data_IF_150991967057
#
_entry.id   IF_150991967057
#
_cell.length_a   1.000
_cell.length_b   1.000
_cell.length_c   1.000
_cell.angle_alpha   90.00
_cell.angle_beta   90.00
_cell.angle_gamma   90.00
#
_symmetry.space_group_name_H-M   'P 1'
#
loop_
_entity.id
_entity.type
_entity.pdbx_description
1 polymer ?
#
# COMPACT_ATOMS: atom_id res chain seq x y z
N UNK A 1 24.95 -29.53 6.01
CA UNK A 1 26.17 -28.85 7.38
C UNK A 1 25.15 -28.22 8.20
N UNK A 2 25.22 -28.52 9.37
CA UNK A 2 24.48 -27.57 10.43
C UNK A 2 25.19 -26.67 10.59
N UNK A 3 24.45 -25.43 10.91
CA UNK A 3 24.48 -24.38 10.97
C UNK A 3 24.03 -23.35 12.11
N UNK A 4 24.19 -22.07 13.52
CA UNK A 4 23.32 -21.94 13.96
C UNK A 4 23.80 -20.12 14.00
N UNK A 5 23.40 -19.28 13.67
CA UNK A 5 22.76 -18.02 13.80
C UNK A 5 21.76 -17.30 15.12
N UNK A 6 22.67 -16.09 15.55
CA UNK A 6 22.55 -15.20 16.96
C UNK A 6 20.97 -14.84 16.90
N UNK A 7 21.31 -14.05 15.40
CA UNK A 7 19.91 -13.62 15.30
C UNK A 7 19.13 -13.41 14.07
N UNK A 8 18.30 -13.98 13.80
CA UNK A 8 17.56 -13.99 11.98
C UNK A 8 15.91 -13.26 12.54
N UNK A 9 15.73 -12.07 11.69
CA UNK A 9 14.70 -11.84 11.64
C UNK A 9 13.86 -11.92 9.69
N UNK A 10 12.57 -12.05 10.17
CA UNK A 10 11.96 -12.19 9.25
C UNK A 10 11.27 -11.04 8.30
N UNK A 11 12.19 -10.80 6.72
CA UNK A 11 11.91 -10.43 5.56
C UNK A 11 10.57 -10.02 4.86
N UNK A 12 9.92 -11.42 4.49
CA UNK A 12 8.94 -11.46 3.48
C UNK A 12 8.58 -12.93 3.60
N UNK A 13 7.39 -12.95 3.31
CA UNK A 13 6.45 -13.81 3.18
C UNK A 13 5.92 -14.83 1.43
N UNK A 14 5.96 -13.96 0.91
CA UNK A 14 6.05 -13.87 -1.10
C UNK A 14 5.80 -15.90 -1.03
N UNK A 15 6.62 -16.56 -0.62
CA UNK A 15 6.67 -18.09 -1.17
C UNK A 15 6.14 -18.83 0.14
N UNK A 16 5.16 -18.30 0.95
CA UNK A 16 4.67 -19.12 2.12
C UNK A 16 4.22 -19.89 1.78
N UNK A 17 2.95 -19.55 1.32
CA UNK A 17 1.23 -19.95 0.98
C UNK A 17 2.02 -21.40 -0.45
N UNK A 18 3.09 -21.23 -1.15
CA UNK A 18 3.26 -21.99 -2.28
C UNK A 18 4.40 -23.02 -1.84
N UNK A 19 5.01 -22.83 -1.20
CA UNK A 19 6.40 -23.73 -1.11
C UNK A 19 7.01 -23.77 1.05
N UNK A 20 5.90 -23.08 1.40
CA UNK A 20 6.64 -22.95 3.07
C UNK A 20 7.75 -22.69 3.47
N UNK A 21 8.14 -21.51 2.05
CA UNK A 21 9.32 -20.30 2.56
C UNK A 21 9.36 -19.09 2.56
N UNK A 22 10.20 -18.45 3.33
CA UNK A 22 10.04 -17.33 4.56
C UNK A 22 11.56 -16.85 3.72
N UNK A 23 11.81 -15.06 4.01
CA UNK A 23 13.38 -14.60 3.73
C UNK A 23 13.20 -14.41 4.83
N UNK A 24 14.77 -14.44 5.21
CA UNK A 24 15.33 -13.92 6.51
C UNK A 24 16.43 -12.89 6.63
N UNK A 25 16.59 -12.37 7.37
CA UNK A 25 17.79 -11.42 7.25
C UNK A 25 18.45 -11.50 8.53
N UNK A 26 20.12 -11.48 8.41
CA UNK A 26 21.20 -11.48 9.52
C UNK A 26 21.22 -10.07 9.88
N UNK A 27 20.65 -9.01 9.31
CA UNK A 27 20.57 -7.79 9.40
C UNK A 27 19.51 -6.69 9.60
N UNK A 28 18.07 -7.55 10.48
CA UNK A 28 17.25 -7.10 10.59
C UNK A 28 16.32 -7.13 9.65
N UNK A 29 15.25 -6.13 9.72
CA UNK A 29 14.62 -5.61 8.80
C UNK A 29 15.49 -4.84 7.68
N UNK A 30 14.71 -5.39 6.32
CA UNK A 30 16.22 -4.16 5.15
C UNK A 30 15.04 -3.50 5.11
N UNK A 31 15.98 -2.01 4.32
CA UNK A 31 15.13 -0.66 3.68
C UNK A 31 15.91 -1.20 1.94
N UNK A 32 14.79 -0.39 0.97
CA UNK A 32 14.70 -0.47 -0.01
C UNK A 32 15.92 0.80 -0.57
N UNK A 33 17.04 0.35 -1.06
CA UNK A 33 18.36 1.60 -1.36
C UNK A 33 18.24 2.90 -1.98
N UNK A 34 16.92 2.41 -2.90
CA UNK A 34 16.53 4.19 -3.50
C UNK A 34 15.48 4.99 -2.62
N UNK A 35 15.27 4.39 -1.44
CA UNK A 35 14.19 4.42 -0.16
C UNK A 35 15.47 5.56 0.71
N UNK A 36 16.24 5.15 0.59
CA UNK A 36 17.56 6.14 1.50
C UNK A 36 18.21 7.06 1.01
N UNK A 37 19.05 6.48 -0.07
CA UNK A 37 20.16 6.99 -0.89
C UNK A 37 19.26 7.46 -2.61
N UNK A 38 20.10 8.55 -2.93
CA UNK A 38 19.77 8.48 -4.50
C UNK A 38 20.19 7.32 -5.37
N UNK A 39 19.23 7.14 -5.98
CA UNK A 39 19.10 6.19 -7.48
C UNK A 39 20.83 6.36 -8.15
N UNK A 40 21.70 5.27 -8.29
CA UNK A 40 22.92 4.77 -8.65
C UNK A 40 24.06 5.81 -8.19
N UNK A 41 23.62 5.84 -7.04
CA UNK A 41 24.42 6.17 -6.19
C UNK A 41 25.24 4.97 -5.10
N UNK A 42 26.81 5.10 -4.58
CA UNK A 42 27.52 4.16 -4.30
C UNK A 42 26.89 3.85 -3.15
N UNK A 43 26.63 4.53 -2.55
CA UNK A 43 25.48 4.67 -0.69
C UNK A 43 24.25 3.41 -1.32
N UNK A 44 23.49 3.99 -2.64
CA UNK A 44 22.25 2.60 -2.69
C UNK A 44 23.09 1.59 -3.08
N UNK A 45 24.63 1.11 -4.20
CA UNK A 45 25.07 -0.09 -4.77
C UNK A 45 25.30 -0.54 -3.53
N UNK A 46 25.86 0.26 -2.41
CA UNK A 46 26.51 -0.35 -0.94
C UNK A 46 25.70 -1.14 -0.65
N UNK A 47 24.51 -0.42 0.08
CA UNK A 47 23.42 -1.01 0.34
C UNK A 47 22.48 -2.10 0.07
N UNK A 48 22.27 -1.75 -1.37
CA UNK A 48 21.58 -3.19 -1.79
C UNK A 48 22.88 -4.60 -1.63
N UNK A 49 24.19 -4.20 -2.54
CA UNK A 49 24.72 -5.55 -1.75
C UNK A 49 25.01 -6.06 -0.33
N UNK A 50 24.59 -5.51 0.40
CA UNK A 50 24.56 -5.55 2.49
C UNK A 50 23.72 -6.62 2.15
N UNK A 51 22.64 -5.88 1.79
CA UNK A 51 21.07 -6.59 1.87
C UNK A 51 20.82 -7.70 1.06
N UNK A 52 21.91 -7.96 0.32
CA UNK A 52 21.90 -9.11 -0.76
C UNK A 52 22.52 -10.20 0.39
N UNK A 53 23.68 -9.28 0.75
CA UNK A 53 24.83 -10.55 1.87
C UNK A 53 24.25 -10.96 2.62
N UNK A 54 23.18 -10.59 3.52
CA UNK A 54 22.35 -10.55 4.93
C UNK A 54 21.01 -11.19 4.90
N UNK A 55 20.49 -11.83 3.33
CA UNK A 55 19.52 -12.54 3.03
C UNK A 55 19.45 -14.16 2.98
N UNK A 56 18.72 -14.97 3.31
CA UNK A 56 18.30 -16.47 3.43
C UNK A 56 17.23 -16.65 3.47
N UNK A 57 16.89 -17.83 2.71
CA UNK A 57 15.51 -18.51 2.69
C UNK A 57 15.28 -19.16 3.84
N UNK A 58 14.54 -19.51 4.43
CA UNK A 58 14.17 -20.75 5.53
C UNK A 58 12.97 -21.44 4.59
N UNK A 59 12.69 -22.64 4.63
CA UNK A 59 12.24 -23.81 4.16
C UNK A 59 12.10 -25.20 4.89
N UNK A 60 10.88 -25.11 4.26
CA UNK A 60 10.33 -26.23 5.83
C UNK A 60 10.85 -27.55 5.05
N UNK A 61 11.68 -27.94 4.15
CA UNK A 61 12.39 -29.44 3.93
C UNK A 61 11.39 -30.27 2.96
N UNK A 62 10.44 -29.19 2.20
CA UNK A 62 9.00 -29.88 1.41
C UNK A 62 9.56 -29.42 0.48
N UNK A 63 9.41 -30.74 -0.58
CA UNK A 63 9.53 -30.09 -2.40
C UNK A 63 8.62 -30.11 -2.70
N UNK A 64 7.02 -29.85 -2.44
CA UNK A 64 5.66 -29.97 -3.03
C UNK A 64 4.88 -28.37 -2.80
N UNK A 65 4.60 -28.12 -3.31
CA UNK A 65 3.50 -27.00 -3.06
C UNK A 65 2.08 -27.32 -2.19
N UNK A 66 2.25 -26.44 -1.29
CA UNK A 66 1.38 -26.04 -0.44
C UNK A 66 -0.07 -26.95 -0.89
N UNK A 67 -0.39 -26.90 -2.04
CA UNK A 67 -1.22 -27.38 -2.62
C UNK A 67 -1.52 -29.01 -2.80
N UNK A 68 0.01 -29.50 -1.78
CA UNK A 68 -0.06 -31.45 -2.50
C UNK A 68 0.05 -31.72 -0.90
N UNK A 69 -0.24 -30.91 0.03
CA UNK A 69 0.52 -31.01 1.39
C UNK A 69 0.03 -32.97 1.34
N UNK A 70 1.14 -33.28 2.41
CA UNK A 70 0.64 -34.94 2.85
C UNK A 70 -0.78 -34.25 4.40
N UNK A 71 -1.36 -35.43 4.98
CA UNK A 71 -2.40 -35.49 5.37
C UNK A 71 -1.18 -35.77 6.98
N UNK A 72 -1.58 -34.91 8.32
CA UNK A 72 -0.64 -34.76 9.20
C UNK A 72 0.07 -33.52 8.95
N UNK A 73 0.47 -32.68 8.12
CA UNK A 73 1.34 -31.69 7.59
C UNK A 73 0.47 -30.55 8.63
N UNK A 74 1.56 -29.85 9.48
CA UNK A 74 0.72 -28.16 10.03
C UNK A 74 0.25 -27.43 8.61
N UNK A 75 -0.80 -27.00 8.79
CA UNK A 75 -1.24 -26.01 7.44
C UNK A 75 -0.46 -24.93 6.93
N UNK A 76 -0.06 -24.39 7.34
CA UNK A 76 1.27 -23.56 7.16
C UNK A 76 2.84 -23.68 7.92
N UNK A 77 3.69 -23.39 7.73
CA UNK A 77 5.08 -23.16 8.39
C UNK A 77 5.03 -21.94 9.06
N UNK A 78 5.63 -22.40 10.58
CA UNK A 78 5.88 -21.18 11.02
C UNK A 78 5.06 -19.87 11.51
N UNK A 79 3.48 -20.32 10.74
CA UNK A 79 2.41 -19.72 11.31
C UNK A 79 0.89 -20.49 12.23
N UNK A 80 0.75 -19.93 13.52
CA UNK A 80 -0.50 -20.49 13.76
C UNK A 80 -1.15 -20.42 13.84
N UNK A 81 -2.55 -21.79 13.40
CA UNK A 81 -3.78 -21.29 13.41
C UNK A 81 -4.28 -19.90 14.30
N UNK A 82 -5.19 -19.35 13.47
CA UNK A 82 -5.60 -17.91 13.78
C UNK A 82 -4.80 -17.06 14.28
N UNK A 83 -3.87 -17.14 14.10
CA UNK A 83 -2.41 -15.84 14.67
C UNK A 83 -1.62 -15.81 12.79
N UNK A 84 -0.58 -14.80 13.26
CA UNK A 84 -0.32 -14.35 12.26
C UNK A 84 2.02 -14.45 12.44
N UNK A 85 2.44 -14.29 11.42
CA UNK A 85 3.84 -13.74 11.00
C UNK A 85 3.80 -12.80 10.72
N UNK A 86 4.74 -12.00 10.76
CA UNK A 86 5.09 -10.30 10.70
C UNK A 86 6.57 -10.30 10.26
N UNK A 87 6.85 -9.42 9.26
CA UNK A 87 7.99 -8.65 9.11
C UNK A 87 8.72 -8.32 10.52
N UNK A 88 9.48 -8.42 10.62
CA UNK A 88 10.48 -8.18 12.02
C UNK A 88 10.02 -8.92 13.26
N UNK A 89 9.48 -10.57 13.07
CA UNK A 89 9.72 -11.65 13.68
C UNK A 89 11.14 -12.25 13.77
N UNK A 90 11.47 -12.58 14.71
CA UNK A 90 12.74 -12.97 15.18
C UNK A 90 13.11 -14.52 15.90
N UNK A 91 13.88 -15.48 15.02
CA UNK A 91 14.38 -16.48 15.56
C UNK A 91 15.69 -16.25 16.14
N UNK A 92 15.99 -16.42 17.55
CA UNK A 92 17.27 -16.68 18.36
C UNK A 92 18.20 -17.74 18.30
N UNK A 93 18.93 -17.48 18.53
CA UNK A 93 19.85 -18.65 18.76
C UNK A 93 19.69 -20.38 17.72
N UNK A 94 19.32 -20.09 16.98
CA UNK A 94 18.48 -21.41 17.00
C UNK A 94 19.47 -21.91 15.64
N UNK A 95 19.27 -23.12 15.12
CA UNK A 95 20.10 -24.45 14.70
C UNK A 95 19.74 -25.11 13.49
N UNK A 96 20.36 -25.22 12.20
CA UNK A 96 19.73 -25.51 10.80
C UNK A 96 20.46 -26.05 10.01
N UNK A 97 19.79 -26.60 9.16
CA UNK A 97 20.33 -28.02 8.14
C UNK A 97 20.45 -26.76 7.32
N UNK A 98 22.05 -26.73 6.85
CA UNK A 98 22.12 -25.25 5.48
C UNK A 98 22.50 -26.32 4.43
N UNK A 99 21.26 -26.21 3.06
CA UNK A 99 20.72 -27.02 2.12
C UNK A 99 21.10 -26.02 1.31
N UNK A 100 21.74 -26.27 -0.40
CA UNK A 100 21.65 -25.90 -1.44
C UNK A 100 21.19 -26.45 -2.53
N UNK A 101 19.87 -25.66 -3.11
CA UNK A 101 18.60 -26.25 -3.73
C UNK A 101 18.17 -25.58 -4.74
N UNK A 102 17.36 -25.52 -5.88
CA UNK A 102 16.75 -24.35 -6.76
C UNK A 102 18.00 -23.21 -6.96
N UNK A 103 18.83 -23.11 -7.00
CA UNK A 103 20.08 -21.82 -7.15
C UNK A 103 20.38 -21.08 -5.86
N UNK A 104 19.54 -21.32 -4.82
CA UNK A 104 19.95 -20.41 -4.08
C UNK A 104 20.21 -21.52 -2.22
N UNK A 105 21.13 -21.13 -1.20
CA UNK A 105 21.59 -21.27 0.14
C UNK A 105 19.80 -21.21 0.88
N UNK A 106 19.40 -22.39 1.69
CA UNK A 106 18.35 -22.28 2.47
C UNK A 106 18.95 -22.86 3.88
N UNK A 107 17.88 -22.46 4.44
CA UNK A 107 17.91 -23.04 6.37
C UNK A 107 17.19 -24.29 6.11
N UNK A 108 17.23 -25.26 6.44
CA UNK A 108 16.24 -25.96 6.90
C UNK A 108 16.26 -26.47 8.47
N UNK A 109 14.93 -26.09 8.96
CA UNK A 109 14.57 -26.60 10.44
C UNK A 109 14.89 -27.97 11.03
N UNK A 110 15.63 -28.01 12.12
CA UNK A 110 15.20 -29.09 12.90
C UNK A 110 13.87 -29.65 13.29
N UNK A 111 12.97 -28.38 13.16
CA UNK A 111 11.70 -28.88 14.10
C UNK A 111 11.00 -27.61 13.77
N UNK A 112 10.16 -27.87 12.68
CA UNK A 112 9.01 -26.58 12.24
C UNK A 112 8.33 -25.85 12.78
N UNK A 113 7.72 -26.96 14.02
CA UNK A 113 6.22 -26.40 14.80
C UNK A 113 7.48 -25.85 15.90
N UNK A 114 8.28 -26.01 16.52
CA UNK A 114 9.09 -25.16 17.41
C UNK A 114 9.46 -24.03 16.81
N UNK A 115 9.78 -23.65 15.79
CA UNK A 115 9.73 -22.06 15.20
C UNK A 115 9.07 -21.72 15.20
N UNK A 116 7.63 -21.92 15.10
CA UNK A 116 6.22 -21.22 15.17
C UNK A 116 6.23 -20.23 16.58
N UNK A 117 6.35 -21.30 17.40
CA UNK A 117 6.46 -20.32 19.20
C UNK A 117 7.74 -19.83 19.12
N UNK A 118 8.94 -19.80 18.61
CA UNK A 118 9.93 -18.33 18.66
C UNK A 118 9.64 -17.51 18.08
N UNK A 119 8.74 -17.55 16.69
CA UNK A 119 8.91 -16.36 16.09
C UNK A 119 7.49 -15.84 17.03
N UNK A 120 6.48 -16.23 17.16
CA UNK A 120 5.79 -16.11 18.38
C UNK A 120 6.00 -14.91 19.03
N UNK A 121 6.95 -15.45 20.28
CA UNK A 121 7.56 -15.07 21.12
C UNK A 121 8.56 -13.96 21.27
N UNK A 122 9.19 -13.79 19.79
CA UNK A 122 10.42 -13.13 19.74
C UNK A 122 9.78 -11.67 18.82
N UNK A 123 8.69 -11.54 18.91
CA UNK A 123 8.16 -10.39 17.97
C UNK A 123 8.33 -8.61 18.53
N UNK A 124 9.14 -8.10 17.46
CA UNK A 124 10.30 -6.91 17.48
C UNK A 124 8.69 -6.10 17.25
N UNK A 125 7.82 -6.12 16.39
CA UNK A 125 7.05 -5.54 15.57
C UNK A 125 5.69 -5.76 15.88
N UNK A 126 5.05 -5.82 17.43
CA UNK A 126 3.58 -5.79 17.39
C UNK A 126 2.51 -5.22 16.60
N UNK A 127 1.40 -5.45 16.49
CA UNK A 127 0.27 -5.07 15.35
C UNK A 127 -0.33 -3.66 16.49
N UNK A 128 0.02 -2.51 16.12
CA UNK A 128 -0.93 -1.43 15.89
C UNK A 128 -2.35 -1.43 16.12
N UNK A 129 -3.18 -1.89 16.97
CA UNK A 129 -4.57 -1.87 16.76
C UNK A 129 -5.71 -0.56 16.14
N UNK A 130 -5.04 0.64 17.13
CA UNK A 130 -5.38 1.93 16.39
C UNK A 130 -4.23 2.46 15.95
N UNK A 131 -4.91 3.53 14.81
CA UNK A 131 -4.14 3.85 13.76
C UNK A 131 -3.09 5.36 14.39
N UNK A 132 -1.89 5.82 13.76
CA UNK A 132 -1.51 6.83 15.34
C UNK A 132 -1.67 8.16 14.82
N UNK A 133 -1.65 8.86 16.03
CA UNK A 133 -2.94 10.36 16.41
C UNK A 133 -2.06 11.02 15.57
N UNK A 134 -2.09 11.49 14.41
CA UNK A 134 -1.69 13.01 13.82
C UNK A 134 -2.34 14.04 14.18
N UNK A 135 -2.75 14.23 14.87
CA UNK A 135 -3.70 15.15 15.38
C UNK A 135 -4.33 16.53 14.43
N UNK A 136 -4.48 17.49 14.39
CA UNK A 136 -5.11 18.29 13.25
C UNK A 136 -6.68 18.14 13.82
N UNK A 137 -7.46 19.31 12.48
CA UNK A 137 -9.01 19.55 12.91
C UNK A 137 -9.67 18.90 11.43
N UNK A 138 -8.86 18.31 10.76
CA UNK A 138 -8.57 17.46 9.29
C UNK A 138 -8.41 16.34 9.14
N UNK A 139 -8.45 15.84 9.00
CA UNK A 139 -7.44 13.80 8.99
C UNK A 139 -8.19 13.66 7.43
N UNK A 140 -7.39 13.09 6.58
CA UNK A 140 -7.20 13.12 5.15
C UNK A 140 -6.44 11.51 4.95
N UNK A 141 -6.80 10.31 4.74
CA UNK A 141 -5.84 9.17 4.77
C UNK A 141 -5.87 9.10 2.65
N UNK A 142 -4.68 7.68 2.56
CA UNK A 142 -4.42 7.64 1.52
C UNK A 142 -4.45 6.23 1.79
N UNK A 143 -5.26 5.84 0.85
CA UNK A 143 -5.11 3.68 0.62
C UNK A 143 -5.38 3.07 -0.01
N UNK A 144 -4.29 2.51 -1.03
CA UNK A 144 -4.49 1.35 -1.86
C UNK A 144 -5.06 -0.05 -1.33
N UNK A 145 -6.35 -0.32 -1.97
CA UNK A 145 -7.55 -1.31 -1.07
C UNK A 145 -7.34 -2.38 -2.13
N UNK A 146 -6.05 -2.74 -2.64
CA UNK A 146 -5.79 -4.16 -3.42
C UNK A 146 -7.11 -4.59 -4.31
N UNK A 147 -6.96 -3.77 -5.38
CA UNK A 147 -8.35 -4.50 -6.44
C UNK A 147 -9.83 -4.59 -5.99
N UNK A 148 -10.02 -3.65 -5.24
CA UNK A 148 -11.52 -3.23 -4.84
C UNK A 148 -12.62 -3.75 -6.13
N UNK A 149 -13.16 -5.07 -6.44
CA UNK A 149 -14.10 -5.25 -7.18
C UNK A 149 -15.02 -5.96 -7.11
N UNK A 150 -16.75 -5.46 -7.20
CA UNK A 150 -17.63 -5.81 -6.77
C UNK A 150 -18.68 -6.95 -7.91
N UNK A 151 -18.14 -7.40 -9.13
CA UNK A 151 -18.97 -7.92 -9.68
C UNK A 151 -20.23 -7.06 -10.69
N UNK A 152 -20.91 -7.41 -10.64
CA UNK A 152 -22.19 -6.55 -11.14
C UNK A 152 -22.88 -6.09 -10.12
N UNK A 153 -22.13 -5.79 -8.79
CA UNK A 153 -22.65 -4.84 -7.29
C UNK A 153 -24.57 -5.74 -7.22
N UNK A 154 -24.37 -6.78 -7.89
CA UNK A 154 -25.45 -7.33 -7.08
C UNK A 154 -25.51 -8.77 -6.57
N UNK A 155 -24.16 -9.18 -6.25
CA UNK A 155 -23.97 -10.80 -6.05
C UNK A 155 -23.50 -11.39 -7.04
N UNK A 156 -23.58 -11.05 -8.17
CA UNK A 156 -22.87 -11.66 -9.14
C UNK A 156 -21.81 -11.26 -10.32
N UNK A 157 -21.41 -11.62 -11.08
CA UNK A 157 -20.20 -11.09 -12.42
C UNK A 157 -19.24 -11.80 -11.65
N UNK A 158 -19.12 -12.72 -11.16
CA UNK A 158 -17.61 -13.58 -10.85
C UNK A 158 -17.29 -14.40 -11.65
N UNK A 159 -15.92 -14.77 -11.87
CA UNK A 159 -15.24 -14.20 -11.20
C UNK A 159 -15.08 -12.26 -12.22
N UNK A 160 -14.24 -11.37 -11.44
CA UNK A 160 -14.12 -10.25 -11.43
C UNK A 160 -12.69 -10.40 -12.34
N UNK A 161 -12.58 -9.13 -13.42
CA UNK A 161 -10.94 -9.37 -13.51
C UNK A 161 -9.71 -8.94 -13.13
N UNK A 162 -9.68 -8.48 -11.41
CA UNK A 162 -9.15 -8.58 -10.89
C UNK A 162 -9.76 -8.52 -9.32
N UNK A 163 -9.30 -9.00 -8.16
CA UNK A 163 -9.66 -8.99 -6.64
C UNK A 163 -10.15 -10.09 -6.28
N UNK A 164 -11.26 -10.13 -6.20
CA UNK A 164 -12.10 -11.11 -5.48
C UNK A 164 -13.04 -12.01 -6.97
N UNK A 165 -12.73 -12.85 -6.70
CA UNK A 165 -13.02 -14.28 -7.77
C UNK A 165 -14.53 -14.58 -7.39
N UNK A 166 -15.23 -14.58 -6.19
CA UNK A 166 -16.36 -15.04 -5.46
C UNK A 166 -16.95 -13.98 -5.05
N UNK A 167 -18.57 -13.66 -4.49
CA UNK A 167 -19.28 -13.23 -3.69
C UNK A 167 -18.47 -13.19 -2.44
N UNK A 168 -18.11 -14.63 -1.83
CA UNK A 168 -17.59 -14.79 -0.56
C UNK A 168 -16.27 -13.94 -0.02
N UNK A 169 -15.37 -13.56 -0.97
CA UNK A 169 -14.19 -12.62 -1.26
C UNK A 169 -14.55 -11.20 -1.27
N UNK A 170 -15.37 -11.35 -1.90
CA UNK A 170 -15.56 -9.62 -1.89
C UNK A 170 -16.30 -9.00 -0.16
N UNK A 171 -16.86 -10.15 -0.06
CA UNK A 171 -17.38 -9.74 1.53
C UNK A 171 -16.51 -10.05 2.57
N UNK A 172 -15.34 -10.82 2.35
CA UNK A 172 -14.07 -10.80 3.09
C UNK A 172 -13.51 -9.50 3.25
N UNK A 173 -13.40 -9.13 2.02
CA UNK A 173 -12.45 -7.96 1.64
C UNK A 173 -13.01 -6.56 2.57
N UNK A 174 -14.53 -6.00 1.95
CA UNK A 174 -14.99 -5.58 2.28
C UNK A 174 -15.18 -5.72 3.58
N UNK A 175 -15.40 -6.72 5.08
CA UNK A 175 -15.26 -6.38 6.44
C UNK A 175 -14.21 -5.77 6.55
N UNK A 176 -12.98 -6.49 5.93
CA UNK A 176 -11.52 -5.63 6.45
C UNK A 176 -11.08 -4.52 6.00
N UNK A 177 -11.74 -3.71 5.08
CA UNK A 177 -11.53 -2.44 4.61
C UNK A 177 -12.74 -1.41 5.65
N UNK A 178 -13.61 -2.17 5.75
CA UNK A 178 -14.92 -1.40 6.59
C UNK A 178 -14.25 -1.30 7.88
N UNK A 179 -13.53 -2.11 8.68
CA UNK A 179 -12.90 -2.03 10.17
C UNK A 179 -11.43 -1.33 9.62
N UNK A 180 -10.79 -0.87 8.61
CA UNK A 180 -9.49 -0.32 8.45
C UNK A 180 -10.17 1.23 8.61
N UNK A 181 -10.81 1.19 7.26
CA UNK A 181 -11.49 2.53 7.11
C UNK A 181 -12.21 3.94 8.59
N UNK A 182 -13.14 2.80 8.98
CA UNK A 182 -13.63 3.30 10.49
C UNK A 182 -12.50 3.87 11.10
N UNK A 183 -11.64 2.63 11.82
CA UNK A 183 -10.50 2.96 12.56
C UNK A 183 -9.58 4.30 11.77
N UNK A 184 -9.55 4.43 10.97
CA UNK A 184 -8.61 5.85 10.10
C UNK A 184 -9.32 7.19 10.62
N UNK A 185 -10.31 6.90 10.67
CA UNK A 185 -11.21 7.95 11.46
C UNK A 185 -11.22 9.30 10.32
N UNK A 186 -10.39 8.96 9.26
CA UNK A 186 -10.42 10.47 8.84
C UNK A 186 -11.68 10.97 7.92
N UNK A 187 -11.65 12.57 7.61
CA UNK A 187 -12.66 13.09 7.06
C UNK A 187 -12.26 12.91 5.57
N UNK A 188 -11.75 12.55 4.71
CA UNK A 188 -11.16 12.10 3.14
C UNK A 188 -10.55 11.34 3.14
N UNK A 189 -10.67 9.97 2.50
CA UNK A 189 -10.00 9.23 1.94
C UNK A 189 -9.89 9.13 0.45
N UNK A 190 -8.47 9.15 -0.05
CA UNK A 190 -8.42 8.87 -1.72
C UNK A 190 -8.16 7.30 -1.37
N UNK A 191 -8.76 6.86 -2.15
CA UNK A 191 -8.71 5.27 -2.35
C UNK A 191 -8.01 4.94 -3.66
N UNK A 192 -7.62 4.10 -3.73
CA UNK A 192 -6.29 3.59 -5.04
C UNK A 192 -6.53 2.03 -5.15
N UNK A 193 -7.08 1.79 -6.64
CA UNK A 193 -7.23 0.19 -7.30
C UNK A 193 -9.01 -0.34 -6.72
N UNK A 194 -9.77 1.27 -6.85
CA UNK A 194 -11.16 0.71 -6.58
C UNK A 194 -11.07 0.42 -8.37
N UNK A 195 -12.55 -0.31 -8.80
CA UNK A 195 -13.40 -0.94 -9.77
C UNK A 195 -13.27 0.04 -10.90
N UNK A 196 -12.82 0.31 -11.96
CA UNK A 196 -13.20 1.23 -12.96
C UNK A 196 -14.74 1.26 -13.80
N UNK A 197 -15.56 1.31 -12.76
CA UNK A 197 -16.95 1.43 -13.24
C UNK A 197 -17.73 2.61 -12.77
N UNK A 198 -18.92 2.28 -13.30
CA UNK A 198 -20.06 3.93 -13.17
C UNK A 198 -21.41 3.23 -12.64
N UNK A 199 -22.22 4.05 -12.69
CA UNK A 199 -23.55 4.10 -12.36
C UNK A 199 -24.19 3.61 -11.17
N UNK A 200 -25.23 2.78 -11.08
CA UNK A 200 -26.10 2.58 -9.61
C UNK A 200 -25.19 1.90 -8.92
N UNK A 201 -24.20 0.93 -9.58
CA UNK A 201 -23.90 -0.14 -8.64
C UNK A 201 -22.34 -0.32 -8.74
N UNK A 202 -21.77 0.98 -8.81
CA UNK A 202 -20.41 1.07 -8.93
C UNK A 202 -19.77 0.63 -7.77
N UNK A 203 -18.21 -0.07 -7.73
CA UNK A 203 -17.76 -0.12 -6.56
C UNK A 203 -17.35 0.51 -5.03
N UNK A 204 -17.55 1.55 -5.28
CA UNK A 204 -16.91 2.73 -4.39
C UNK A 204 -18.09 2.60 -3.81
N UNK A 205 -19.22 2.88 -5.05
CA UNK A 205 -20.63 3.22 -3.77
C UNK A 205 -20.82 1.21 -2.92
N UNK A 206 -21.08 0.64 -3.41
CA UNK A 206 -20.73 -1.19 -2.28
C UNK A 206 -19.94 -0.68 -1.32
N UNK A 207 -18.69 0.10 -1.28
CA UNK A 207 -18.01 -0.07 -0.21
C UNK A 207 -18.58 1.11 1.06
N UNK A 208 -19.34 2.38 0.39
CA UNK A 208 -19.63 3.25 1.20
C UNK A 208 -21.03 2.77 1.66
N UNK A 209 -21.70 2.71 1.06
CA UNK A 209 -22.96 1.54 1.58
C UNK A 209 -23.04 0.58 2.56
N UNK A 210 -21.74 -0.17 2.85
CA UNK A 210 -21.14 -0.87 4.09
C UNK A 210 -20.57 0.33 4.93
N UNK A 211 -20.08 0.87 4.67
CA UNK A 211 -19.26 2.02 5.73
C UNK A 211 -20.31 2.36 6.55
N UNK A 212 -21.80 2.69 6.01
CA UNK A 212 -22.75 3.65 6.08
C UNK A 212 -23.82 2.72 6.79
N UNK A 213 -23.23 1.44 6.67
CA UNK A 213 -24.38 -0.17 7.34
C UNK A 213 -23.93 0.10 8.59
N UNK A 214 -22.18 -0.32 8.43
CA UNK A 214 -21.72 -0.33 9.75
C UNK A 214 -21.65 0.70 10.93
N UNK A 215 -21.42 2.27 10.60
CA UNK A 215 -21.97 3.07 11.02
C UNK A 215 -23.12 3.32 11.65
N UNK A 216 -24.54 2.75 11.06
CA UNK A 216 -25.83 2.84 11.71
C UNK A 216 -26.47 4.33 10.75
N UNK A 217 -25.17 4.83 9.88
CA UNK A 217 -26.23 6.12 9.70
C UNK A 217 -25.22 6.67 8.24
N UNK A 218 -25.89 7.75 7.22
CA UNK A 218 -25.34 7.88 6.23
C UNK A 218 -24.69 9.17 6.91
N UNK A 219 -22.85 8.72 7.10
CA UNK A 219 -22.14 9.53 7.49
C UNK A 219 -21.24 9.32 6.02
N UNK A 220 -21.05 8.64 5.54
CA UNK A 220 -19.75 8.31 4.44
C UNK A 220 -20.61 8.48 2.93
N UNK A 221 -20.03 9.73 1.90
CA UNK A 221 -20.29 10.07 0.40
C UNK A 221 -18.94 9.26 -0.39
N UNK A 222 -19.08 9.69 -1.60
CA UNK A 222 -18.05 9.42 -2.42
C UNK A 222 -17.96 10.59 -3.58
N UNK A 223 -17.11 10.60 -4.31
CA UNK A 223 -17.14 11.87 -5.47
C UNK A 223 -17.33 10.81 -6.39
N UNK A 224 -18.84 11.10 -7.55
CA UNK A 224 -18.84 10.30 -8.32
C UNK A 224 -18.31 10.90 -9.38
N UNK A 225 -17.25 10.07 -9.82
CA UNK A 225 -16.37 10.47 -11.49
C UNK A 225 -17.12 9.79 -12.82
N UNK A 226 -17.78 8.39 -12.18
CA UNK A 226 -18.06 7.39 -13.37
C UNK A 226 -16.98 6.72 -14.03
N UNK A 227 -17.04 6.24 -15.00
CA UNK A 227 -15.68 5.34 -15.17
C UNK A 227 -14.62 6.98 -16.17
N UNK A 228 -13.13 6.81 -15.45
CA UNK A 228 -12.20 7.74 -15.82
C UNK A 228 -10.81 6.62 -16.30
N UNK A 229 -10.51 7.51 -17.38
CA UNK A 229 -9.32 6.64 -18.00
C UNK A 229 -9.29 5.19 -18.73
N UNK A 230 -8.49 4.17 -19.17
CA UNK A 230 -8.98 2.84 -19.63
C UNK A 230 -7.96 1.35 -18.91
N UNK A 231 -8.02 2.08 -17.73
CA UNK A 231 -7.56 1.20 -17.09
C UNK A 231 -8.69 0.22 -16.27
N UNK A 232 -8.91 -0.97 -15.78
CA UNK A 232 -9.54 -1.34 -14.73
C UNK A 232 -10.06 -1.03 -14.01
N UNK A 233 -9.10 -0.42 -13.02
CA UNK A 233 -9.01 0.45 -11.79
C UNK A 233 -8.91 1.43 -12.39
N UNK A 234 -9.01 2.62 -11.03
CA UNK A 234 -9.17 3.67 -10.76
C UNK A 234 -8.83 4.47 -9.14
N UNK A 235 -8.66 5.63 -9.40
CA UNK A 235 -8.82 6.24 -8.01
C UNK A 235 -10.16 6.87 -7.37
N UNK A 236 -10.52 7.15 -6.29
CA UNK A 236 -11.75 7.63 -5.67
C UNK A 236 -11.60 8.21 -4.63
N UNK A 237 -12.43 9.19 -4.34
CA UNK A 237 -12.70 9.44 -3.20
C UNK A 237 -13.45 9.18 -2.27
N UNK A 238 -13.87 9.19 -0.81
CA UNK A 238 -14.60 8.77 -0.15
C UNK A 238 -14.37 9.97 1.11
N UNK A 239 -15.66 10.80 1.43
CA UNK A 239 -15.57 11.63 2.45
C UNK A 239 -16.86 11.72 3.71
N UNK A 240 -16.53 12.05 4.43
CA UNK A 240 -17.44 12.16 5.42
C UNK A 240 -18.22 13.37 5.49
N UNK A 241 -19.27 13.41 4.92
CA UNK A 241 -20.31 14.47 4.95
C UNK A 241 -20.58 15.28 6.16
N UNK A 242 -20.26 15.00 7.26
CA UNK A 242 -20.74 15.76 8.37
C UNK A 242 -19.62 16.71 8.96
N UNK A 243 -18.66 16.29 8.54
CA UNK A 243 -17.22 17.30 8.60
C UNK A 243 -16.77 18.12 7.36
N UNK A 244 -16.77 17.39 6.01
CA UNK A 244 -16.74 18.14 4.73
C UNK A 244 -17.38 17.94 4.03
N UNK A 245 -17.60 18.90 2.75
CA UNK A 245 -18.06 18.32 1.52
C UNK A 245 -17.01 18.77 0.29
N UNK A 246 -17.34 17.75 -0.89
CA UNK A 246 -16.88 18.92 -2.11
C UNK A 246 -17.26 20.05 -2.49
N UNK A 247 -16.33 20.86 -3.12
CA UNK A 247 -16.47 22.15 -3.72
C UNK A 247 -15.69 22.53 -5.28
N UNK A 248 -16.50 22.91 -6.33
CA UNK A 248 -16.30 22.94 -7.62
C UNK A 248 -16.40 21.76 -8.26
N UNK A 249 -15.81 21.67 -9.21
CA UNK A 249 -15.83 20.22 -9.81
C UNK A 249 -14.77 19.32 -9.69
N UNK A 250 -14.42 17.96 -9.66
CA UNK A 250 -13.41 17.12 -9.55
C UNK A 250 -12.73 17.57 -10.81
N UNK A 251 -11.22 17.29 -11.23
CA UNK A 251 -10.44 17.54 -11.85
C UNK A 251 -9.52 16.23 -12.36
N UNK A 252 -9.17 15.84 -13.85
CA UNK A 252 -8.50 14.85 -14.08
C UNK A 252 -7.62 15.32 -14.93
N UNK A 253 -5.95 14.89 -14.27
CA UNK A 253 -4.93 15.06 -14.90
C UNK A 253 -4.71 13.69 -15.91
N UNK A 254 -4.89 14.03 -17.53
CA UNK A 254 -5.12 12.96 -18.52
C UNK A 254 -3.83 13.83 -19.61
N UNK A 255 -3.31 12.59 -20.30
CA UNK A 255 -2.75 12.83 -21.65
C UNK A 255 -3.16 13.92 -22.68
N UNK A 256 -4.42 14.33 -22.52
CA UNK A 256 -4.71 14.84 -23.16
C UNK A 256 -5.01 16.76 -22.90
N UNK A 257 -4.70 16.80 -21.34
CA UNK A 257 -4.86 18.04 -20.26
C UNK A 257 -3.09 17.89 -20.47
N UNK A 258 -1.78 17.20 -20.05
CA UNK A 258 -0.97 17.30 -20.48
C UNK A 258 -0.07 16.88 -20.80
N UNK A 259 0.58 16.66 -22.25
CA UNK A 259 1.11 14.62 -22.68
C UNK A 259 1.91 14.39 -22.32
N UNK A 260 2.98 14.98 -21.24
CA UNK A 260 3.68 14.40 -20.39
C UNK A 260 2.87 13.12 -19.29
N UNK A 261 1.64 13.12 -18.77
CA UNK A 261 1.19 12.35 -18.28
C UNK A 261 0.12 11.10 -19.30
N UNK A 262 0.97 10.20 -19.53
CA UNK A 262 0.84 8.86 -20.04
C UNK A 262 -0.44 8.30 -19.34
N UNK A 263 -1.95 8.32 -19.31
CA UNK A 263 -3.26 7.98 -18.77
C UNK A 263 -3.45 6.40 -19.20
N UNK A 264 -2.43 5.80 -19.99
CA UNK A 264 -2.47 4.42 -20.70
C UNK A 264 -1.25 3.36 -20.15
N UNK A 265 -0.84 4.01 -18.99
CA UNK A 265 0.31 3.79 -18.07
C UNK A 265 0.12 4.25 -16.61
N UNK A 266 0.14 5.29 -16.26
CA UNK A 266 -0.73 5.74 -15.18
C UNK A 266 -1.82 5.52 -15.07
N UNK A 267 -2.48 5.39 -13.73
CA UNK A 267 -4.50 6.10 -14.21
C UNK A 267 -4.42 7.55 -13.71
N UNK A 268 -5.52 8.40 -14.48
CA UNK A 268 -5.60 9.78 -14.53
C UNK A 268 -5.91 9.96 -13.04
N UNK A 269 -5.05 11.26 -12.72
CA UNK A 269 -4.86 11.65 -11.64
C UNK A 269 -5.89 12.61 -10.82
N UNK A 270 -7.07 12.30 -9.84
CA UNK A 270 -8.26 12.93 -10.05
C UNK A 270 -7.86 13.90 -8.53
N UNK A 271 -8.37 14.88 -8.59
CA UNK A 271 -7.99 15.90 -7.66
C UNK A 271 -9.38 16.56 -7.48
N UNK A 272 -10.16 16.99 -6.06
CA UNK A 272 -10.93 17.73 -5.64
C UNK A 272 -10.75 18.67 -4.19
N UNK A 273 -11.83 19.48 -4.71
CA UNK A 273 -11.31 20.74 -3.42
C UNK A 273 -12.05 20.05 -2.53
N UNK A 274 -12.27 20.30 -0.81
CA UNK A 274 -12.61 20.12 0.48
C UNK A 274 -12.67 21.21 1.04
N UNK A 275 -13.85 21.19 1.42
CA UNK A 275 -14.35 22.20 2.55
C UNK A 275 -14.42 21.94 3.51
N UNK A 276 -14.08 22.19 4.68
CA UNK A 276 -14.10 21.89 6.13
C UNK A 276 -15.13 22.74 6.75
N UNK A 277 -16.00 21.79 7.51
CA UNK A 277 -17.95 22.69 7.50
C UNK A 277 -16.92 22.79 8.84
N UNK A 278 -17.64 24.25 9.47
CA UNK A 278 -17.48 25.03 10.70
C UNK A 278 -16.22 25.46 10.42
N UNK A 279 -15.36 25.65 9.59
CA UNK A 279 -13.99 26.56 9.61
C UNK A 279 -14.34 27.61 8.18
N UNK A 280 -14.78 26.77 7.01
CA UNK A 280 -14.80 27.08 6.24
C UNK A 280 -13.64 27.37 5.02
N UNK A 281 -12.64 26.99 5.79
CA UNK A 281 -11.22 26.99 4.88
C UNK A 281 -11.50 25.70 4.00
N UNK A 282 -10.50 25.46 2.75
CA UNK A 282 -10.43 24.47 1.86
C UNK A 282 -8.90 24.10 1.78
N UNK A 283 -8.75 22.63 1.14
CA UNK A 283 -8.16 22.05 0.46
C UNK A 283 -7.72 21.27 -0.56
N UNK A 284 -7.19 21.33 -1.70
CA UNK A 284 -7.63 20.73 -2.96
C UNK A 284 -6.62 19.35 -2.42
N UNK A 285 -7.20 18.22 -2.07
CA UNK A 285 -6.42 16.84 -2.15
C UNK A 285 -6.53 16.12 -3.96
N UNK A 286 -5.39 15.32 -4.08
CA UNK A 286 -4.87 14.81 -5.31
C UNK A 286 -5.18 13.01 -5.08
N UNK A 287 -5.65 12.38 -5.51
CA UNK A 287 -5.37 10.96 -5.36
C UNK A 287 -4.75 11.06 -6.93
N UNK A 288 -3.62 9.92 -6.81
CA UNK A 288 -2.35 9.32 -7.74
C UNK A 288 -2.37 7.69 -7.82
N UNK A 289 -2.42 7.53 -8.41
CA UNK A 289 -1.89 5.71 -8.77
C UNK A 289 -0.84 5.52 -9.92
N UNK A 290 0.52 5.70 -10.13
CA UNK A 290 1.43 5.74 -10.84
C UNK A 290 1.98 4.50 -11.69
N UNK A 291 2.24 4.56 -12.48
CA UNK A 291 3.14 3.16 -13.77
C UNK A 291 3.65 2.20 -12.45
N UNK A 292 3.62 0.76 -12.49
CA UNK A 292 4.07 0.05 -11.64
C UNK A 292 5.68 0.07 -12.13
N UNK A 293 6.53 -0.71 -10.91
CA UNK A 293 8.23 -0.80 -11.61
C UNK A 293 8.60 -1.81 -12.42
N UNK A 294 7.13 -2.82 -12.46
CA UNK A 294 7.71 -3.83 -13.23
C UNK A 294 7.77 -3.78 -14.80
N UNK A 295 8.52 -4.55 -15.57
CA UNK A 295 8.68 -4.39 -16.88
C UNK A 295 7.23 -3.99 -17.78
N UNK A 296 6.19 -5.21 -17.65
CA UNK A 296 4.90 -5.06 -17.94
C UNK A 296 4.68 -4.67 -19.91
N UNK A 297 4.91 -5.21 -20.75
CA UNK A 297 4.16 -4.57 -22.11
C UNK A 297 5.87 -3.76 -22.63
N UNK A 298 7.16 -3.67 -21.96
CA UNK A 298 7.64 -2.93 -22.75
C UNK A 298 8.90 -4.30 -23.10
N UNK A 299 9.23 -3.71 -24.49
CA UNK A 299 10.05 -5.01 -25.05
C UNK A 299 11.49 -4.15 -25.69
N UNK A 300 11.64 -2.44 -26.14
CA UNK A 300 12.33 -2.02 -26.23
C UNK A 300 13.45 -1.72 -25.33
N UNK A 301 14.43 -2.40 -25.48
CA UNK A 301 15.59 -2.18 -24.04
C UNK A 301 16.44 -0.77 -24.24
N UNK A 302 15.98 -0.18 -25.54
CA UNK A 302 16.15 1.45 -25.76
C UNK A 302 15.50 2.18 -25.47
N UNK A 303 14.75 2.12 -24.78
CA UNK A 303 13.14 2.84 -24.48
C UNK A 303 13.84 3.77 -23.14
N UNK A 304 13.77 5.23 -22.68
CA UNK A 304 13.82 5.80 -21.49
C UNK A 304 13.51 4.76 -20.15
N UNK A 305 12.01 4.25 -20.75
CA UNK A 305 11.69 3.21 -19.66
C UNK A 305 12.01 2.37 -19.35
N UNK A 306 13.01 1.78 -19.91
CA UNK A 306 14.16 0.51 -19.52
C UNK A 306 14.45 1.01 -18.39
N UNK A 307 15.00 -0.02 -17.48
CA UNK A 307 15.59 -0.42 -15.75
C UNK A 307 16.76 0.02 -16.44
N UNK A 308 17.42 1.26 -15.91
CA UNK A 308 18.97 1.85 -16.27
C UNK A 308 19.70 0.98 -15.00
N UNK A 309 19.04 0.17 -14.33
CA UNK A 309 19.97 -0.43 -13.60
C UNK A 309 20.02 0.50 -12.32
N UNK A 310 19.54 1.45 -12.09
CA UNK A 310 19.52 2.04 -11.19
C UNK A 310 19.43 2.56 -10.04
N UNK A 311 18.43 1.60 -9.86
CA UNK A 311 17.64 1.03 -8.70
C UNK A 311 16.30 1.43 -8.81
N UNK A 312 15.72 2.22 -9.86
CA UNK A 312 14.40 3.02 -9.84
C UNK A 312 13.29 1.84 -10.80
N UNK A 313 14.04 0.73 -11.26
CA UNK A 313 13.03 -0.27 -12.24
C UNK A 313 12.23 0.28 -13.50
N UNK A 314 11.63 -0.65 -14.17
CA UNK A 314 11.06 0.28 -15.18
C UNK A 314 10.37 1.04 -15.02
N UNK A 315 10.07 1.78 -16.13
CA UNK A 315 8.88 3.01 -16.30
C UNK A 315 9.28 4.31 -15.18
N UNK A 316 10.41 4.17 -15.09
CA UNK A 316 11.28 5.34 -14.02
C UNK A 316 10.80 6.44 -14.63
N UNK A 317 11.17 6.86 -16.50
CA UNK A 317 10.92 8.14 -16.93
C UNK A 317 9.55 8.78 -16.94
N UNK A 318 8.26 7.46 -17.39
CA UNK A 318 6.91 7.92 -17.55
C UNK A 318 6.47 8.04 -16.18
N UNK A 319 7.02 7.91 -14.98
CA UNK A 319 6.52 8.15 -13.56
C UNK A 319 7.08 9.26 -13.02
N UNK A 320 8.31 10.01 -13.83
CA UNK A 320 9.14 11.32 -13.48
C UNK A 320 8.25 12.76 -14.39
N UNK A 321 8.17 12.09 -15.99
CA UNK A 321 6.91 12.87 -17.05
C UNK A 321 5.82 13.06 -15.82
N UNK A 322 5.22 11.97 -15.13
CA UNK A 322 3.83 12.32 -14.64
C UNK A 322 3.83 13.06 -13.58
N UNK A 323 5.06 13.22 -12.92
CA UNK A 323 5.13 13.69 -11.79
C UNK A 323 5.59 15.48 -11.80
N UNK A 324 6.15 15.23 -12.96
CA UNK A 324 6.33 17.11 -13.58
C UNK A 324 5.20 17.58 -14.19
N UNK A 325 4.26 16.67 -14.76
CA UNK A 325 2.75 16.83 -15.64
C UNK A 325 2.10 17.43 -14.13
N UNK A 326 2.00 16.30 -13.37
CA UNK A 326 1.02 17.03 -11.71
C UNK A 326 1.36 17.80 -11.09
N UNK A 327 2.90 18.60 -11.11
CA UNK A 327 3.03 19.48 -10.19
C UNK A 327 2.70 21.25 -10.96
N UNK A 328 3.06 20.67 -12.42
CA UNK A 328 2.63 21.83 -12.99
C UNK A 328 0.68 22.19 -13.70
N UNK A 329 0.20 21.23 -13.39
CA UNK A 329 -1.05 20.88 -13.55
C UNK A 329 -1.69 21.43 -12.62
N UNK A 330 -1.61 21.30 -11.15
CA UNK A 330 -1.93 22.00 -9.67
C UNK A 330 -1.35 23.24 -9.34
N UNK A 331 -0.33 24.03 -9.87
CA UNK A 331 -0.51 25.08 -10.30
C UNK A 331 -1.66 25.91 -10.88
N UNK A 332 -2.23 25.13 -11.91
CA UNK A 332 -3.15 26.47 -12.16
C UNK A 332 -4.79 26.24 -11.88
N UNK A 333 -4.73 25.59 -10.58
CA UNK A 333 -5.57 25.40 -9.45
C UNK A 333 -6.98 24.53 -10.67
N UNK A 334 -6.65 23.24 -10.61
CA UNK A 334 -7.66 22.70 -11.53
C UNK A 334 -9.00 22.44 -11.22
N UNK A 335 -9.07 22.44 -9.86
CA UNK A 335 -10.91 22.41 -9.62
C UNK A 335 -12.10 23.83 -9.36
N UNK A 336 -10.61 24.93 -10.12
CA UNK A 336 -10.89 26.57 -9.78
C UNK A 336 -11.56 27.07 -8.78
N UNK A 337 -11.24 26.26 -7.73
CA UNK A 337 -11.55 26.56 -6.34
C UNK A 337 -10.16 27.08 -5.41
N UNK A 338 -10.09 27.98 -5.02
CA UNK A 338 -8.86 28.62 -4.03
C UNK A 338 -8.83 27.82 -2.74
N UNK A 339 -7.57 27.32 -2.83
CA UNK A 339 -7.27 26.39 -1.17
C UNK A 339 -6.59 27.13 -0.83
N UNK A 340 -5.84 26.24 1.11
CA UNK A 340 -4.65 26.63 1.00
C UNK A 340 -3.64 25.82 0.58
N UNK A 341 -3.72 25.40 -0.33
CA UNK A 341 -2.51 24.79 -1.07
C UNK A 341 -2.46 22.89 -1.50
N UNK A 342 -2.52 22.22 -2.25
CA UNK A 342 -2.46 20.87 -2.62
C UNK A 342 -1.82 20.03 -1.96
N UNK A 343 -2.44 18.95 -1.64
CA UNK A 343 -2.11 17.55 -0.96
C UNK A 343 -2.23 16.51 -1.81
N UNK A 344 -1.00 15.95 -2.52
CA UNK A 344 -1.11 14.94 -2.99
C UNK A 344 -0.49 13.37 -2.29
N UNK A 345 -1.41 12.28 -2.54
CA UNK A 345 -1.51 11.60 -1.73
C UNK A 345 -1.99 10.61 -2.81
N UNK A 346 -0.86 9.19 -2.70
CA UNK A 346 -1.39 7.94 -3.54
C UNK A 346 -0.43 7.12 -3.60
N UNK A 347 -0.36 6.03 -4.48
CA UNK A 347 0.69 5.29 -4.57
C UNK A 347 1.37 5.88 -5.74
N UNK A 348 2.50 6.19 -5.95
CA UNK A 348 3.30 7.20 -6.90
C UNK A 348 4.34 5.45 -7.40
N UNK A 349 3.90 4.73 -6.98
CA UNK A 349 5.12 3.46 -7.23
C UNK A 349 6.46 3.94 -7.72
N UNK A 350 6.87 4.82 -6.25
CA UNK A 350 8.51 5.74 -6.44
C UNK A 350 8.80 5.67 -5.18
N UNK A 351 10.02 4.94 -4.96
CA UNK A 351 10.40 5.40 -3.39
C UNK A 351 11.17 6.81 -3.13
N UNK A 352 11.40 7.16 -1.99
CA UNK A 352 11.41 8.33 -1.01
C UNK A 352 12.57 8.91 -1.71
N UNK A 353 13.58 8.93 -2.61
CA UNK A 353 14.31 9.26 -3.59
C UNK A 353 14.46 9.24 -4.96
N UNK A 354 13.76 8.52 -4.78
CA UNK A 354 13.65 8.34 -6.71
C UNK A 354 13.27 9.49 -7.54
N UNK A 355 13.19 9.43 -8.94
CA UNK A 355 13.63 11.27 -9.41
C UNK A 355 11.61 11.70 -9.45
N UNK A 356 10.94 10.50 -9.42
CA UNK A 356 9.48 11.11 -9.36
C UNK A 356 9.13 12.10 -8.33
N UNK A 357 9.74 12.00 -6.99
CA UNK A 357 8.93 12.25 -5.66
C UNK A 357 10.32 13.31 -5.47
N UNK A 358 11.05 13.32 -5.86
CA UNK A 358 12.29 14.69 -6.01
C UNK A 358 12.37 15.39 -7.25
N UNK A 359 11.28 15.19 -8.26
CA UNK A 359 10.55 16.28 -9.08
C UNK A 359 9.17 17.14 -8.30
N UNK A 360 8.55 16.26 -7.52
CA UNK A 360 7.80 16.96 -6.86
C UNK A 360 7.94 17.89 -5.51
N UNK A 361 9.54 17.34 -4.51
CA UNK A 361 10.53 18.50 -4.26
C UNK A 361 10.49 19.17 -4.71
N UNK A 362 11.29 19.41 -5.80
CA UNK A 362 11.94 20.51 -6.47
C UNK A 362 10.73 21.64 -7.28
N UNK A 363 9.48 20.89 -7.19
CA UNK A 363 8.01 21.98 -7.67
C UNK A 363 7.65 22.31 -6.28
N UNK A 364 8.42 22.38 -4.97
CA UNK A 364 7.99 22.70 -3.76
C UNK A 364 7.42 21.92 -2.98
N UNK A 365 6.84 20.86 -2.88
CA UNK A 365 5.97 19.81 -2.51
C UNK A 365 7.26 19.32 -1.14
N UNK A 366 6.08 19.37 -0.17
CA UNK A 366 7.08 18.55 1.31
C UNK A 366 6.99 17.59 1.68
N UNK A 367 7.52 16.18 1.25
CA UNK A 367 7.16 14.79 1.85
C UNK A 367 6.78 15.19 3.38
N UNK A 368 5.99 14.52 3.97
CA UNK A 368 5.37 14.92 5.56
C UNK A 368 5.45 13.55 5.90
N UNK A 369 5.54 12.04 5.35
CA UNK A 369 5.98 11.14 6.22
C UNK A 369 7.41 11.69 6.29
N UNK A 370 8.57 11.78 5.81
CA UNK A 370 9.69 12.21 6.29
C UNK A 370 9.88 13.00 6.66
N UNK A 371 9.02 14.14 7.20
CA UNK A 371 8.86 15.17 8.02
C UNK A 371 8.49 14.62 9.46
N UNK A 372 7.80 13.82 9.65
CA UNK A 372 7.10 13.40 10.57
C UNK A 372 7.31 12.17 11.69
N UNK A 373 7.75 11.46 10.52
CA UNK A 373 8.15 10.05 10.86
C UNK A 373 9.95 9.89 11.43
N UNK A 374 9.58 9.50 12.95
CA UNK A 374 11.09 9.42 13.45
C UNK A 374 11.98 7.45 12.96
N UNK A 375 12.19 7.71 12.08
CA UNK A 375 12.87 6.67 11.53
C UNK A 375 12.81 6.86 9.65
N UNK A 376 13.07 6.05 9.11
CA UNK A 376 12.96 5.57 7.64
C UNK A 376 11.49 4.54 7.43
N UNK A 377 10.58 5.79 6.78
CA UNK A 377 9.40 5.04 6.87
C UNK A 377 8.91 4.22 5.50
N UNK A 378 7.81 3.33 5.74
CA UNK A 378 7.44 2.37 4.79
C UNK A 378 6.24 2.30 4.58
N UNK A 379 5.42 1.78 3.42
CA UNK A 379 4.60 1.84 3.55
C UNK A 379 4.03 -0.08 2.51
N UNK A 380 5.16 -0.56 2.10
CA UNK A 380 5.20 -2.21 1.18
C UNK A 380 6.65 -2.20 1.21
N UNK A 381 6.63 -3.55 0.99
CA UNK A 381 7.88 -4.70 1.50
C UNK A 381 7.51 -5.33 0.11
N UNK A 382 8.95 -5.41 -0.47
CA UNK A 382 9.16 -5.81 -2.12
C UNK A 382 10.56 -6.52 -1.64
N UNK A 383 10.82 -7.75 -2.32
CA UNK A 383 12.14 -8.80 -2.12
C UNK A 383 12.63 -8.50 -0.94
N UNK A 384 11.95 -8.77 0.21
CA UNK A 384 12.55 -8.40 1.57
C UNK A 384 12.83 -7.68 2.04
N UNK A 385 12.48 -6.18 0.99
CA UNK A 385 12.85 -4.74 1.69
C UNK A 385 11.64 -3.72 1.47
N UNK A 386 11.84 -2.99 2.22
CA UNK A 386 11.00 -1.96 3.15
C UNK A 386 11.52 -0.69 2.08
N UNK A 387 9.74 0.44 2.11
CA UNK A 387 10.05 1.35 1.10
C UNK A 387 8.59 2.44 1.36
N UNK A 388 8.39 3.60 0.90
CA UNK A 388 7.50 4.15 1.13
C UNK A 388 7.19 4.11 -0.81
N UNK A 389 5.94 3.45 -1.23
CA UNK A 389 5.46 3.49 -2.75
C UNK A 389 4.19 4.58 -2.30
N UNK A 390 2.99 4.68 -1.10
CA UNK A 390 2.12 5.43 -0.93
C UNK A 390 3.00 6.90 0.03
N UNK A 391 2.51 8.26 -0.70
CA UNK A 391 3.50 9.30 -0.36
C UNK A 391 1.86 10.39 0.49
N UNK A 392 2.66 11.33 1.42
CA UNK A 392 1.55 12.76 1.57
C UNK A 392 2.67 13.64 1.14
N UNK A 393 2.47 14.56 0.26
CA UNK A 393 3.06 15.84 -0.31
C UNK A 393 2.50 17.11 -0.11
N UNK A 394 2.71 18.17 0.52
CA UNK A 394 1.80 18.87 0.69
C UNK A 394 3.06 20.28 0.30
N UNK A 395 1.85 21.33 -0.37
CA UNK A 395 2.76 22.78 -0.68
C UNK A 395 1.73 23.93 -0.63
N UNK A 396 2.71 25.09 -0.46
CA UNK A 396 2.09 26.43 -0.06
C UNK A 396 1.82 26.10 1.67
N UNK A 397 0.54 27.16 1.81
CA UNK A 397 0.52 27.51 3.12
C UNK A 397 -0.23 26.30 3.68
N UNK A 398 -0.85 25.25 3.26
CA UNK A 398 -1.00 24.15 3.32
C UNK A 398 -0.10 23.30 4.51
N UNK A 399 1.17 22.98 3.43
CA UNK A 399 2.73 22.50 4.03
C UNK A 399 2.67 22.64 5.80
N UNK A 400 2.59 24.30 5.84
CA UNK A 400 2.21 24.28 7.51
C UNK A 400 1.41 24.36 8.55
N UNK A 401 0.65 23.99 7.68
CA UNK A 401 -1.05 23.41 8.32
C UNK A 401 -0.60 21.58 8.49
N UNK A 402 0.19 21.16 7.92
CA UNK A 402 0.26 20.00 8.83
C UNK A 402 0.60 19.76 9.98
N UNK A 403 -0.36 18.96 10.93
CA UNK A 403 0.20 18.42 12.25
C UNK A 403 0.97 17.17 12.30
N UNK A 404 0.30 16.28 11.72
CA UNK A 404 1.33 14.85 11.88
C UNK A 404 0.79 14.10 10.43
N UNK A 405 1.86 13.21 10.00
CA UNK A 405 1.48 12.43 9.27
C UNK A 405 2.62 10.83 9.03
N UNK A 406 2.02 10.16 9.22
CA UNK A 406 2.04 8.30 9.55
C UNK A 406 1.50 7.75 8.60
N UNK A 407 2.14 6.60 9.13
CA UNK A 407 1.41 5.44 8.47
C UNK A 407 1.24 4.44 8.96
N UNK A 408 0.09 3.72 9.12
CA UNK A 408 -0.60 2.60 9.93
C UNK A 408 -0.58 1.23 9.30
N UNK A 409 0.55 0.61 10.01
CA UNK A 409 1.29 -0.73 9.69
C UNK A 409 0.08 -1.41 10.33
N UNK A 410 -0.75 -2.10 8.91
CA UNK A 410 -1.97 -3.15 9.35
C UNK A 410 -1.81 -4.15 8.00
N UNK A 411 -0.74 -4.29 7.21
CA UNK A 411 -0.75 -4.77 5.33
C UNK A 411 0.77 -5.27 5.70
N UNK A 412 1.69 -4.14 5.29
CA UNK A 412 2.95 -4.28 4.51
C UNK A 412 4.19 -5.42 5.67
N UNK A 413 3.21 -5.54 6.87
CA UNK A 413 4.14 -6.33 8.01
C UNK A 413 3.45 -7.75 8.22
N UNK A 414 1.96 -7.74 7.27
CA UNK A 414 1.82 -8.81 7.72
C UNK A 414 1.55 -9.83 6.59
N UNK A 415 1.75 -11.59 6.99
CA UNK A 415 1.35 -12.52 6.07
C UNK A 415 0.16 -12.40 5.20
N UNK A 416 0.18 -13.09 4.30
CA UNK A 416 -0.76 -12.93 3.21
C UNK A 416 -1.80 -13.56 3.55
N UNK A 417 -2.01 -14.71 4.25
CA UNK A 417 -2.51 -15.89 4.60
C UNK A 417 -3.96 -15.41 5.54
N UNK A 418 -3.64 -14.40 6.41
CA UNK A 418 -4.61 -14.00 6.91
C UNK A 418 -5.79 -12.89 5.92
N UNK A 419 -5.50 -12.86 4.71
CA UNK A 419 -6.32 -11.92 3.89
C UNK A 419 -7.50 -11.98 3.36
N UNK A 420 -8.33 -11.72 2.71
CA UNK A 420 -9.78 -11.78 1.83
C UNK A 420 -9.75 -13.09 1.43
N UNK A 421 -8.43 -13.56 0.71
CA UNK A 421 -8.48 -14.67 -0.55
C UNK A 421 -9.04 -16.04 0.08
N UNK A 422 -9.82 -16.83 -0.77
CA UNK A 422 -10.19 -18.05 -0.64
C UNK A 422 -8.93 -18.99 -1.08
N UNK A 423 -9.20 -20.02 -1.61
CA UNK A 423 -8.68 -21.15 -2.75
C UNK A 423 -9.28 -20.75 -3.93
N UNK A 424 -8.32 -21.11 -4.62
CA UNK A 424 -8.70 -21.08 -6.10
C UNK A 424 -8.08 -21.58 -7.54
N UNK A 425 -8.19 -21.43 -8.73
CA UNK A 425 -6.62 -21.59 -9.86
C UNK A 425 -5.46 -21.26 -9.37
N UNK A 426 -4.46 -22.04 -9.42
CA UNK A 426 -3.16 -21.52 -9.55
C UNK A 426 -2.74 -20.46 -10.58
N UNK A 427 -3.81 -21.02 -11.53
CA UNK A 427 -3.19 -19.64 -12.82
C UNK A 427 -3.40 -18.35 -12.50
N UNK A 428 -4.09 -18.34 -11.51
CA UNK A 428 -4.30 -16.77 -10.77
C UNK A 428 -3.34 -16.51 -9.83
N UNK A 429 -2.08 -17.24 -9.16
CA UNK A 429 -1.56 -16.75 -8.22
C UNK A 429 -2.23 -17.76 -6.73
N UNK A 430 -3.47 -17.98 -6.99
CA UNK A 430 -4.02 -18.90 -5.66
C UNK A 430 -3.08 -19.97 -5.12
N UNK A 431 -2.61 -20.50 -3.91
CA UNK A 431 -1.82 -21.72 -3.80
C UNK A 431 -1.85 -21.59 -2.38
N UNK A 432 -3.00 -21.13 -1.83
CA UNK A 432 -3.74 -21.58 -0.53
C UNK A 432 -4.49 -23.15 -0.85
N UNK A 433 -4.80 -24.00 0.11
CA UNK A 433 -5.87 -24.32 0.60
C UNK A 433 -7.46 -23.84 0.74
N UNK A 434 -8.96 -24.96 0.69
CA UNK A 434 -9.78 -24.24 1.12
C UNK A 434 -9.33 -24.30 3.14
N UNK A 435 -8.68 -25.14 3.26
CA UNK A 435 -8.58 -25.69 4.81
C UNK A 435 -7.43 -24.15 5.01
N UNK A 436 -6.77 -23.96 4.61
CA UNK A 436 -5.55 -22.63 4.99
C UNK A 436 -6.29 -21.34 4.71
N UNK A 437 -7.54 -21.46 3.94
CA UNK A 437 -7.94 -20.02 3.58
C UNK A 437 -9.51 -19.77 4.69
N UNK A 438 -9.68 -21.23 5.44
CA UNK A 438 -10.53 -20.95 7.01
C UNK A 438 -10.06 -21.05 7.82
N UNK A 439 -8.73 -21.34 7.98
CA UNK A 439 -8.31 -21.61 9.47
C UNK A 439 -7.37 -20.22 9.55
N UNK A 440 -7.18 -19.09 8.41
CA UNK A 440 -6.24 -18.21 8.86
C UNK A 440 -6.75 -16.50 8.51
N UNK A 441 -8.29 -16.75 8.06
CA UNK A 441 -8.82 -15.42 7.54
C UNK A 441 -8.88 -14.73 8.54
N UNK A 442 -8.40 -13.79 8.96
CA UNK A 442 -8.57 -12.66 9.62
C UNK A 442 -9.69 -11.54 9.27
N UNK A 443 -11.11 -11.25 9.84
CA UNK A 443 -11.97 -10.33 9.73
C UNK A 443 -11.10 -9.12 9.75
N UNK A 444 -10.52 -8.74 10.49
CA UNK A 444 -9.88 -7.45 11.46
C UNK A 444 -9.46 -6.43 9.95
N UNK A 445 -8.95 -4.85 10.42
CA UNK A 445 -8.33 -4.09 9.66
C UNK A 445 -6.98 -5.28 9.20
N UNK A 446 -6.20 -5.83 9.41
CA UNK A 446 -5.18 -6.37 9.63
C UNK A 446 -4.96 -7.37 8.03
N UNK A 447 -4.01 -6.92 7.09
CA UNK A 447 -3.71 -7.32 5.56
C UNK A 447 -4.96 -7.12 4.80
N UNK A 448 -5.91 -6.08 5.16
CA UNK A 448 -7.06 -5.61 4.59
C UNK A 448 -6.09 -5.17 3.04
N UNK A 449 -5.06 -4.86 2.65
CA UNK A 449 -4.67 -4.75 1.54
C UNK A 449 -2.93 -5.61 1.88
N UNK A 450 -2.19 -4.90 0.65
CA UNK A 450 -0.55 -5.47 0.75
C UNK A 450 -0.23 -3.88 0.85
N UNK A 451 -0.59 -2.82 0.84
CA UNK A 451 0.09 -1.32 1.33
C UNK A 451 -0.91 -1.14 2.49
N UNK A 452 0.05 -0.44 3.35
CA UNK A 452 -0.20 0.23 4.61
C UNK A 452 -1.09 1.63 4.31
N UNK A 453 -1.82 2.25 5.06
CA UNK A 453 -2.43 3.18 4.60
C UNK A 453 -1.50 4.40 5.31
N UNK A 454 -1.85 5.31 4.83
CA UNK A 454 -1.15 6.98 5.08
C UNK A 454 -2.19 7.81 5.75
N UNK A 455 -2.07 8.13 7.05
CA UNK A 455 -2.86 9.34 7.33
C UNK A 455 -2.43 10.70 7.73
N UNK A 456 -3.22 12.01 7.12
CA UNK A 456 -2.36 12.78 7.66
C UNK A 456 -3.16 14.30 8.68
N UNK A 457 -2.78 14.54 9.45
CA UNK A 457 -3.47 15.67 9.85
C UNK A 457 -3.24 17.24 10.06
N UNK A 458 -4.48 17.82 9.64
CA UNK A 458 -4.10 19.24 8.98
C UNK A 458 -5.09 20.30 9.93
N UNK A 459 -4.53 21.05 10.50
CA UNK A 459 -5.08 22.23 11.43
C UNK A 459 -5.69 23.50 10.18
N UNK A 460 -6.58 23.52 10.36
CA UNK A 460 -7.71 23.96 9.88
C UNK A 460 -8.74 25.06 10.27
N UNK A 461 -7.88 25.87 11.50
CA UNK A 461 -8.71 26.47 12.34
C UNK A 461 -8.58 27.77 11.25
N UNK A 462 -10.02 28.61 11.44
CA UNK A 462 -9.75 30.30 11.11
C UNK A 462 -8.74 30.48 11.45
N UNK A 463 -8.02 31.49 10.63
CA UNK A 463 -6.70 32.64 11.13
C UNK A 463 -7.61 33.86 11.86
N UNK A 464 -7.49 33.83 12.86
CA UNK A 464 -8.28 35.03 13.35
C UNK A 464 -7.25 36.21 13.07
N UNK A 465 -6.92 36.41 12.08
CA UNK A 465 -6.26 37.68 11.62
C UNK A 465 -7.48 39.00 11.81
N UNK A 466 -7.29 39.19 13.01
CA UNK A 466 -8.05 40.34 13.88
C UNK A 466 -8.57 41.16 12.69
N UNK A 467 -9.40 41.81 12.28
CA UNK A 467 -9.45 42.80 11.66
C UNK A 467 -9.41 44.31 12.23
N UNK A 468 -8.15 44.59 12.09
CA UNK A 468 -7.61 46.03 12.69
C UNK A 468 -8.37 46.75 12.08
N UNK A 469 -9.85 47.44 11.97
CA UNK A 469 -10.37 48.56 11.52
C UNK A 469 -9.86 50.07 11.71
#
# INVERSE_FOLDING_TARGET
MRVAHEELTVTEFFQIERFGEVRLSASGVLQTPTNVHLPGSDEAEALLAANLAALISLDDGRTGSNLNRLSGDSLLPYVEEGGTLRIGDQLLDESFVLHFGFGVWRLQPLDVDALTDEFASNRTRPRQEDPPDVGGTLRVASFNVLNYFNGDGQGGGFPTARGAITQSELTRQTTKLVDAILRLDADVYGLIEIENDGGAFQAVRTLVDALNADAGAEVYRFVDTGVIGTDEIKQAFVYNRMTVRPVGEFALLTSAVDPRFDDNRSRPALAQTFLRLGTGERVTVVVNHFKSKGQSELEDETSPDWDQGDGQGFWNFTRTQSALALADWLATNPTGVQSLGSLIIGDLNAYAREDPIRALEEAGYVDQLRRFTAGIPYTYTFDGMQGTLDTALARGTLASRVTGAAVWHINADEVPAIDYLESGPSSLGRFRTAEIAAAYYDPSAFRSSDHDPVVIGLDLHRSTFARQR
#
